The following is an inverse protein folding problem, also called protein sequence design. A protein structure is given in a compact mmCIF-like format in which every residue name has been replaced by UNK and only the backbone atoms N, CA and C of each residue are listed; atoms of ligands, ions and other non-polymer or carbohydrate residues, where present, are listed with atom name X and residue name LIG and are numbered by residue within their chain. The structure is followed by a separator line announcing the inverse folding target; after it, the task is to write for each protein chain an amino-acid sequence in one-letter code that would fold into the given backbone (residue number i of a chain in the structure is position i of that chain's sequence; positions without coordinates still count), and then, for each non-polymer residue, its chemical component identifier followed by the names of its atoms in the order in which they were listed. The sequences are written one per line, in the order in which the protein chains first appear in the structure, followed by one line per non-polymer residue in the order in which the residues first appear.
data_IF_794226740303
#
_entry.id   IF_794226740303
#
_cell.length_a   1.000
_cell.length_b   1.000
_cell.length_c   1.000
_cell.angle_alpha   90.00
_cell.angle_beta   90.00
_cell.angle_gamma   90.00
#
_symmetry.space_group_name_H-M   'P 1'
#
loop_
_entity.id
_entity.type
_entity.pdbx_description
1 polymer ?
#
# COMPACT_ATOMS: atom_id res chain seq x y z
N UNK A 1 19.48 1.94 -25.01
CA UNK A 1 18.26 2.08 -23.97
C UNK A 1 18.56 2.90 -22.65
N UNK A 2 17.83 3.53 -22.67
CA UNK A 2 17.79 4.22 -21.27
C UNK A 2 16.71 3.54 -20.11
N UNK A 3 17.13 3.56 -18.95
CA UNK A 3 16.51 2.33 -17.78
C UNK A 3 16.40 3.72 -16.74
N UNK A 4 15.74 3.70 -16.23
CA UNK A 4 14.28 4.41 -14.91
C UNK A 4 14.80 3.30 -13.85
N UNK A 5 14.78 2.43 -13.68
CA UNK A 5 14.34 1.43 -12.55
C UNK A 5 14.86 0.17 -13.18
N UNK A 6 15.99 -0.23 -11.49
CA UNK A 6 16.86 -1.75 -12.14
C UNK A 6 15.83 -2.62 -10.89
N UNK A 7 15.79 -3.73 -11.14
CA UNK A 7 15.23 -4.80 -9.76
C UNK A 7 15.57 -6.15 -10.26
N UNK A 8 15.95 -6.73 -8.86
CA UNK A 8 16.30 -8.36 -9.09
C UNK A 8 15.32 -8.82 -8.67
N UNK A 9 14.83 -9.87 -9.56
CA UNK A 9 14.05 -10.36 -9.61
C UNK A 9 14.25 -11.80 -8.80
N UNK A 10 13.17 -12.03 -8.24
CA UNK A 10 13.72 -13.06 -6.86
C UNK A 10 12.81 -14.30 -6.98
N UNK A 11 12.13 -15.06 -7.77
CA UNK A 11 11.69 -16.29 -8.31
C UNK A 11 11.53 -15.68 -10.09
N UNK A 12 10.94 -17.14 -10.88
CA UNK A 12 10.97 -17.44 -12.04
C UNK A 12 9.68 -17.51 -12.28
N UNK A 13 8.83 -17.59 -11.01
CA UNK A 13 7.20 -17.85 -10.84
C UNK A 13 6.26 -16.31 -10.56
N UNK A 14 7.03 -15.44 -10.22
CA UNK A 14 6.51 -13.50 -10.07
C UNK A 14 5.45 -13.25 -11.11
N UNK A 15 4.68 -13.16 -10.82
CA UNK A 15 3.99 -12.60 -11.92
C UNK A 15 4.38 -10.96 -12.62
N UNK A 16 4.05 -11.39 -13.99
CA UNK A 16 4.16 -10.36 -15.12
C UNK A 16 4.29 -8.99 -14.47
N UNK A 17 5.20 -8.38 -14.65
CA UNK A 17 5.11 -6.84 -14.33
C UNK A 17 4.69 -6.51 -15.54
N UNK A 18 3.76 -5.76 -16.17
CA UNK A 18 3.24 -5.08 -17.20
C UNK A 18 4.38 -3.85 -17.83
N UNK A 19 4.22 -2.87 -18.72
CA UNK A 19 4.71 -2.01 -19.16
C UNK A 19 3.52 -0.73 -18.53
N UNK A 20 4.10 0.27 -18.13
CA UNK A 20 4.01 1.62 -17.82
C UNK A 20 2.89 2.05 -18.40
N UNK A 21 1.30 2.25 -17.91
CA UNK A 21 0.21 2.88 -18.53
C UNK A 21 0.08 4.57 -18.12
N UNK A 22 -0.61 5.23 -19.18
CA UNK A 22 0.09 6.48 -19.27
C UNK A 22 -1.49 6.89 -19.95
N UNK A 23 -2.41 9.00 -19.43
CA UNK A 23 -3.53 9.00 -19.75
C UNK A 23 -3.52 9.67 -20.97
N UNK A 24 -4.05 10.29 -21.46
CA UNK A 24 -4.02 11.07 -23.04
C UNK A 24 -3.71 12.20 -22.31
N UNK A 25 -4.33 12.75 -21.33
CA UNK A 25 -4.21 14.39 -20.84
C UNK A 25 -3.89 13.87 -19.22
N UNK A 26 -3.09 14.68 -18.43
CA UNK A 26 -2.78 15.34 -17.29
C UNK A 26 -3.91 15.96 -16.79
N UNK A 27 -4.54 16.07 -16.03
CA UNK A 27 -5.55 16.53 -15.08
C UNK A 27 -5.00 17.20 -13.73
N UNK A 28 -4.01 17.97 -13.67
CA UNK A 28 -3.51 18.76 -13.04
C UNK A 28 -4.04 20.08 -12.56
N UNK A 29 -4.07 20.61 -11.23
CA UNK A 29 -4.73 21.73 -10.84
C UNK A 29 -3.37 22.77 -10.79
N UNK A 30 -4.05 23.49 -12.03
CA UNK A 30 -2.91 24.65 -12.59
C UNK A 30 -2.50 25.32 -11.55
N UNK A 31 -3.76 25.80 -10.56
CA UNK A 31 -2.96 27.31 -9.72
C UNK A 31 -2.57 26.11 -7.93
N UNK A 32 -1.95 25.25 -8.34
CA UNK A 32 -1.08 24.10 -7.52
C UNK A 32 0.31 24.74 -7.39
N UNK A 33 1.03 24.86 -6.97
CA UNK A 33 2.21 25.08 -6.62
C UNK A 33 2.96 24.69 -4.94
N UNK A 34 3.83 23.60 -4.81
CA UNK A 34 4.88 23.57 -3.74
C UNK A 34 4.76 24.81 -2.62
N UNK A 35 3.55 24.97 -1.89
CA UNK A 35 4.45 25.65 -0.57
C UNK A 35 6.25 25.16 0.33
N UNK A 36 6.26 25.98 1.25
CA UNK A 36 7.12 25.57 2.10
C UNK A 36 6.36 24.67 3.54
N UNK A 37 6.80 23.64 2.93
CA UNK A 37 6.23 22.16 3.81
C UNK A 37 6.92 22.24 5.04
N UNK A 38 6.61 21.60 6.38
CA UNK A 38 7.31 21.86 7.66
C UNK A 38 7.02 20.13 7.84
N UNK A 39 8.40 19.65 8.71
CA UNK A 39 8.81 18.45 9.22
C UNK A 39 7.29 17.71 10.05
N UNK A 40 7.05 16.91 10.00
CA UNK A 40 5.41 16.45 10.71
C UNK A 40 6.54 16.53 12.22
N UNK A 41 5.40 16.36 12.93
CA UNK A 41 6.35 16.06 14.27
C UNK A 41 5.96 14.48 14.71
N UNK A 42 4.47 13.83 13.95
CA UNK A 42 4.18 12.82 14.11
C UNK A 42 3.32 12.32 13.06
N UNK A 43 3.80 10.36 12.55
CA UNK A 43 2.87 10.04 11.74
C UNK A 43 2.50 8.74 12.22
N UNK A 44 1.35 8.02 12.05
CA UNK A 44 0.98 6.48 11.60
C UNK A 44 1.33 6.08 10.31
N UNK A 45 2.52 5.06 10.55
CA UNK A 45 1.97 4.20 9.23
C UNK A 45 1.19 3.02 9.32
N UNK A 46 0.39 2.79 8.35
CA UNK A 46 -0.05 1.37 8.41
C UNK A 46 0.09 0.62 7.15
N UNK A 47 0.70 -0.66 7.31
CA UNK A 47 0.63 -1.72 6.51
C UNK A 47 0.52 -3.03 7.02
N UNK A 48 -0.19 -4.33 5.45
CA UNK A 48 -0.43 -5.45 5.59
C UNK A 48 0.65 -6.08 5.38
N UNK A 49 0.89 -7.38 6.05
CA UNK A 49 1.91 -8.61 5.17
C UNK A 49 0.93 -9.42 4.77
N UNK A 50 1.62 -10.56 3.86
CA UNK A 50 0.64 -11.67 3.35
C UNK A 50 2.00 -12.62 3.76
N UNK A 51 1.64 -14.31 3.39
CA UNK A 51 2.39 -15.27 3.66
C UNK A 51 1.54 -15.96 2.72
N UNK A 52 2.11 -16.53 1.89
CA UNK A 52 1.63 -17.72 0.79
C UNK A 52 1.79 -18.99 1.28
N UNK A 53 1.22 -19.79 1.16
CA UNK A 53 1.64 -21.08 1.65
C UNK A 53 1.73 -22.01 0.54
N UNK A 54 0.62 -22.50 0.17
CA UNK A 54 0.13 -23.50 -1.09
C UNK A 54 -1.11 -23.05 -2.17
N UNK A 55 -0.74 -23.72 -3.26
CA UNK A 55 -1.76 -23.57 -4.23
C UNK A 55 -2.47 -24.53 -4.25
N UNK A 56 -3.94 -24.65 -4.67
CA UNK A 56 -4.52 -25.88 -4.85
C UNK A 56 -5.19 -25.39 -6.53
N UNK A 57 -5.90 -27.04 -6.39
CA UNK A 57 -6.46 -26.93 -7.75
C UNK A 57 -8.08 -27.60 -7.45
N UNK A 58 -9.24 -27.33 -7.23
CA UNK A 58 -9.95 -28.47 -6.81
C UNK A 58 -10.33 -28.97 -8.28
N UNK A 59 -11.25 -30.48 -7.79
CA UNK A 59 -11.79 -31.41 -8.95
C UNK A 59 -12.27 -30.60 -10.03
N UNK A 60 -13.58 -29.12 -9.62
CA UNK A 60 -14.01 -28.80 -10.32
C UNK A 60 -13.25 -27.90 -10.74
N UNK A 61 -11.41 -27.41 -10.73
CA UNK A 61 -10.63 -26.65 -11.40
C UNK A 61 -10.75 -25.57 -11.43
N UNK A 62 -10.98 -25.11 -9.85
CA UNK A 62 -11.37 -23.91 -9.32
C UNK A 62 -9.78 -23.73 -8.62
N UNK A 63 -9.00 -22.70 -8.73
CA UNK A 63 -7.44 -22.56 -8.55
C UNK A 63 -7.48 -21.77 -7.21
N UNK A 64 -7.32 -22.58 -6.06
CA UNK A 64 -7.22 -21.85 -4.74
C UNK A 64 -6.05 -21.29 -4.15
N UNK A 65 -5.83 -20.39 -3.37
CA UNK A 65 -4.41 -19.86 -2.35
C UNK A 65 -4.60 -20.36 -0.83
N UNK A 66 -3.82 -21.08 -0.08
CA UNK A 66 -3.98 -21.17 1.42
C UNK A 66 -3.17 -19.62 1.72
N UNK A 67 -3.50 -18.67 2.22
CA UNK A 67 -2.40 -17.76 3.11
C UNK A 67 -2.68 -17.67 4.23
N UNK A 68 -2.07 -15.91 5.01
CA UNK A 68 -2.47 -15.89 6.45
C UNK A 68 -1.89 -14.51 6.21
N UNK A 69 -2.50 -13.47 6.57
CA UNK A 69 -2.33 -12.02 6.62
C UNK A 69 -2.19 -11.36 7.66
N UNK A 70 -1.46 -10.25 8.14
CA UNK A 70 -1.05 -9.61 9.23
C UNK A 70 -1.11 -8.13 9.01
N UNK A 71 -2.01 -7.62 9.57
CA UNK A 71 -2.11 -6.31 9.56
C UNK A 71 -2.47 -5.24 10.97
N UNK A 72 -1.33 -4.36 10.64
CA UNK A 72 -0.99 -3.35 11.82
C UNK A 72 -0.59 -1.73 11.47
N UNK A 73 -0.34 -1.02 12.63
CA UNK A 73 0.54 0.33 12.40
C UNK A 73 1.53 0.29 13.01
N UNK A 74 2.03 1.51 12.89
CA UNK A 74 3.84 2.00 13.75
C UNK A 74 3.57 3.66 13.53
N UNK A 75 3.70 4.29 14.61
CA UNK A 75 3.89 5.63 14.76
C UNK A 75 5.07 6.02 14.42
N UNK A 76 5.65 6.69 14.00
CA UNK A 76 6.72 7.73 13.96
C UNK A 76 6.55 9.13 14.60
N UNK A 77 7.26 9.54 15.27
CA UNK A 77 7.59 10.57 16.07
C UNK A 77 9.08 11.53 15.95
N UNK A 78 9.07 12.23 15.63
CA UNK A 78 9.98 13.14 15.47
C UNK A 78 11.31 12.77 16.20
N UNK A 79 11.06 13.20 17.19
CA UNK A 79 12.10 12.69 18.01
C UNK A 79 12.25 11.60 19.33
N UNK A 80 11.48 10.33 18.96
CA UNK A 80 11.11 9.56 19.66
C UNK A 80 11.51 7.95 18.70
N UNK A 81 11.28 8.27 17.23
CA UNK A 81 11.51 7.37 16.07
C UNK A 81 10.32 6.43 16.12
N UNK A 82 10.80 5.50 15.81
CA UNK A 82 9.08 4.54 15.65
C UNK A 82 9.50 3.11 16.44
N UNK A 83 8.20 3.47 16.78
CA UNK A 83 7.48 2.22 17.30
C UNK A 83 6.24 1.27 17.04
N UNK A 84 5.74 -0.10 17.35
CA UNK A 84 4.69 -0.84 16.51
C UNK A 84 3.79 -0.04 18.03
N UNK A 85 2.43 -0.07 16.89
CA UNK A 85 1.19 -0.08 17.72
C UNK A 85 0.25 -1.31 18.16
N UNK A 86 1.30 -2.68 18.18
CA UNK A 86 0.95 -3.62 18.83
C UNK A 86 2.38 -4.15 19.64
N UNK A 87 2.34 -4.79 20.30
CA UNK A 87 3.11 -6.10 20.69
C UNK A 87 2.46 -7.50 21.26
N UNK A 88 3.42 -8.20 21.56
CA UNK A 88 2.90 -10.11 21.64
C UNK A 88 2.23 -10.30 23.14
N UNK A 89 2.01 -9.03 23.34
CA UNK A 89 0.69 -8.98 24.62
C UNK A 89 -0.60 -8.77 24.03
N UNK A 90 -0.58 -7.85 23.13
CA UNK A 90 -1.77 -7.29 22.26
C UNK A 90 -1.05 -7.26 20.87
N UNK A 91 -1.20 -8.30 20.22
CA UNK A 91 -0.70 -8.85 18.44
C UNK A 91 -1.60 -8.05 17.67
N UNK A 92 -0.67 -8.07 16.99
CA UNK A 92 -1.62 -7.32 15.43
C UNK A 92 -2.16 -8.24 15.17
N UNK A 93 -3.53 -7.90 13.77
CA UNK A 93 -4.62 -8.42 13.23
C UNK A 93 -4.25 -9.74 12.52
N UNK A 94 -4.42 -11.22 12.41
CA UNK A 94 -3.90 -11.59 12.26
C UNK A 94 -4.85 -12.64 11.44
N UNK A 95 -5.22 -12.96 10.53
CA UNK A 95 -6.28 -13.57 9.61
C UNK A 95 -5.69 -14.79 8.56
N UNK A 96 -6.03 -15.81 8.75
CA UNK A 96 -5.72 -16.93 7.89
C UNK A 96 -6.87 -17.23 7.05
N UNK A 97 -6.86 -17.40 5.76
CA UNK A 97 -7.57 -17.20 4.28
C UNK A 97 -7.07 -18.15 3.22
N UNK A 98 -8.27 -18.83 2.95
CA UNK A 98 -8.04 -19.45 1.29
C UNK A 98 -9.28 -18.98 0.33
N UNK A 99 -8.13 -18.30 -0.74
CA UNK A 99 -8.39 -17.54 -1.55
C UNK A 99 -8.97 -18.17 -2.67
N UNK A 100 -9.80 -17.31 -3.72
CA UNK A 100 -10.30 -18.46 -4.62
C UNK A 100 -11.01 -17.07 -5.49
N UNK A 101 -11.42 -17.40 -6.94
CA UNK A 101 -12.04 -16.44 -7.43
C UNK A 101 -13.63 -16.25 -7.02
N UNK A 102 -14.29 -15.60 -7.56
CA UNK A 102 -15.62 -14.77 -7.36
C UNK A 102 -16.84 -16.07 -7.54
N UNK A 103 -16.01 -17.07 -8.70
CA UNK A 103 -16.94 -17.70 -9.10
C UNK A 103 -17.15 -19.30 -8.35
N UNK A 104 -16.30 -19.16 -7.65
CA UNK A 104 -16.22 -19.90 -6.41
C UNK A 104 -17.33 -20.54 -5.57
N UNK A 105 -18.43 -21.66 -5.57
CA UNK A 105 -19.47 -21.56 -5.09
C UNK A 105 -19.87 -21.67 -3.28
N UNK A 106 -18.64 -22.39 -2.86
CA UNK A 106 -18.54 -22.25 -1.79
C UNK A 106 -18.04 -21.08 -0.50
N UNK A 107 -18.62 -20.94 0.38
CA UNK A 107 -18.42 -19.88 1.29
C UNK A 107 -18.60 -20.21 3.07
N UNK A 108 -17.76 -19.25 3.99
CA UNK A 108 -17.49 -19.72 5.30
C UNK A 108 -15.61 -20.18 5.58
N UNK A 109 -15.71 -20.87 5.81
CA UNK A 109 -14.90 -21.19 6.93
C UNK A 109 -14.10 -23.43 6.09
N UNK A 110 -12.77 -23.03 6.11
CA UNK A 110 -12.33 -24.41 5.57
C UNK A 110 -11.41 -25.12 6.84
N UNK A 111 -11.67 -25.91 7.35
CA UNK A 111 -10.69 -26.48 8.46
C UNK A 111 -9.54 -27.73 7.53
N UNK A 112 -8.52 -27.24 7.90
CA UNK A 112 -7.44 -28.14 7.87
C UNK A 112 -6.90 -28.49 9.04
N UNK A 113 -6.77 -29.97 9.34
CA UNK A 113 -5.82 -30.21 10.32
C UNK A 113 -5.79 -29.13 11.87
N UNK A 114 -7.37 -28.81 12.01
CA UNK A 114 -7.44 -27.94 13.22
C UNK A 114 -7.50 -26.64 12.95
N UNK A 115 -6.94 -25.82 11.34
CA UNK A 115 -6.47 -24.69 10.79
C UNK A 115 -8.09 -24.03 10.34
N UNK A 116 -8.46 -22.82 10.73
CA UNK A 116 -9.31 -22.43 10.08
C UNK A 116 -9.11 -21.37 9.34
N UNK A 117 -9.26 -21.83 8.05
CA UNK A 117 -9.17 -20.53 7.05
C UNK A 117 -10.24 -20.28 6.40
N UNK A 118 -10.45 -18.90 6.34
CA UNK A 118 -11.95 -17.94 6.16
C UNK A 118 -11.67 -17.93 4.40
N UNK A 119 -12.90 -18.65 3.61
CA UNK A 119 -12.80 -18.58 2.34
C UNK A 119 -13.43 -17.34 1.82
N UNK A 120 -12.10 -16.64 1.00
CA UNK A 120 -12.43 -15.04 0.44
C UNK A 120 -12.61 -15.35 -1.30
N UNK A 121 -13.39 -14.61 -1.97
CA UNK A 121 -13.59 -14.79 -3.50
C UNK A 121 -13.91 -13.46 -3.66
N UNK A 122 -13.90 -12.43 -3.40
CA UNK A 122 -14.31 -11.39 -3.96
C UNK A 122 -13.71 -10.33 -5.11
N UNK A 123 -12.41 -11.41 -6.00
CA UNK A 123 -12.10 -10.92 -6.79
C UNK A 123 -11.81 -11.82 -8.33
N UNK A 124 -11.03 -11.67 -8.90
CA UNK A 124 -11.39 -12.30 -10.09
C UNK A 124 -10.77 -13.64 -10.47
N UNK A 125 -8.91 -13.41 -9.43
CA UNK A 125 -8.69 -14.59 -9.27
C UNK A 125 -8.38 -14.90 -7.52
N UNK A 126 -7.70 -15.98 -7.19
CA UNK A 126 -7.53 -16.31 -5.93
C UNK A 126 -6.52 -15.52 -5.47
N UNK A 127 -5.75 -14.84 -5.83
CA UNK A 127 -4.23 -13.68 -5.33
C UNK A 127 -5.11 -12.56 -5.51
N UNK A 128 -6.51 -11.86 -6.22
CA UNK A 128 -6.98 -10.87 -6.43
C UNK A 128 -7.94 -10.92 -4.84
N UNK A 129 -8.70 -11.58 -5.09
CA UNK A 129 -9.54 -12.22 -3.19
C UNK A 129 -8.64 -11.82 -2.12
N UNK A 130 -7.42 -12.52 -2.38
CA UNK A 130 -6.62 -12.36 -1.20
C UNK A 130 -6.09 -10.82 -0.99
N UNK A 131 -5.66 -9.98 -1.85
CA UNK A 131 -5.30 -8.75 -2.16
C UNK A 131 -6.53 -7.62 -1.36
N UNK A 132 -7.92 -8.07 -2.14
CA UNK A 132 -8.96 -7.46 -1.51
C UNK A 132 -8.80 -7.56 -0.52
N UNK A 133 -9.45 -8.63 0.21
CA UNK A 133 -9.33 -9.09 1.85
C UNK A 133 -8.10 -8.37 2.61
N UNK A 134 -7.36 -8.28 2.23
CA UNK A 134 -5.92 -7.84 3.14
C UNK A 134 -5.96 -6.09 2.74
N UNK A 135 -6.75 -5.43 1.93
CA UNK A 135 -7.20 -3.92 1.99
C UNK A 135 -8.23 -3.87 2.85
N UNK A 136 -9.24 -4.52 2.96
CA UNK A 136 -10.30 -4.54 3.96
C UNK A 136 -9.48 -4.48 5.07
N UNK A 137 -9.21 -5.35 5.81
CA UNK A 137 -7.84 -5.33 6.75
C UNK A 137 -7.40 -4.02 7.23
N UNK A 138 -6.61 -4.22 5.96
CA UNK A 138 -5.66 -2.26 6.36
C UNK A 138 -7.03 -1.20 6.63
N UNK A 139 -7.94 -0.97 5.80
CA UNK A 139 -9.05 -0.11 6.09
C UNK A 139 -10.15 -0.12 7.56
N UNK A 140 -9.78 -1.32 7.96
CA UNK A 140 -9.98 -1.73 9.27
C UNK A 140 -8.98 -0.99 10.80
N UNK A 141 -7.83 -1.41 10.08
CA UNK A 141 -6.89 -0.84 11.33
C UNK A 141 -6.40 0.70 11.01
N UNK A 142 -6.60 1.26 10.15
CA UNK A 142 -6.98 3.31 9.32
C UNK A 142 -8.14 3.37 10.53
N UNK A 143 -8.92 3.05 10.55
CA UNK A 143 -10.08 3.20 11.18
C UNK A 143 -10.25 3.84 12.59
N UNK A 144 -9.23 2.85 13.14
CA UNK A 144 -8.74 2.55 14.75
C UNK A 144 -8.26 4.21 14.77
N UNK A 145 -7.17 5.15 14.12
CA UNK A 145 -6.61 6.16 14.44
C UNK A 145 -7.20 7.35 13.43
N UNK A 146 -8.46 7.13 12.85
CA UNK A 146 -9.08 8.17 11.88
C UNK A 146 -9.91 8.98 13.55
N UNK A 147 -10.01 8.89 14.18
CA UNK A 147 -10.38 9.67 15.40
C UNK A 147 -9.08 10.29 16.04
N UNK A 148 -8.27 10.27 15.81
CA UNK A 148 -6.78 10.84 16.84
C UNK A 148 -6.28 12.08 16.55
N UNK A 149 -5.68 12.83 16.42
CA UNK A 149 -4.75 13.86 16.09
C UNK A 149 -3.78 13.81 15.42
N UNK A 150 -3.19 12.76 14.70
CA UNK A 150 -1.80 12.29 14.14
C UNK A 150 -2.59 11.62 12.48
N UNK A 151 -1.52 12.51 11.64
CA UNK A 151 -2.04 12.14 10.03
C UNK A 151 -1.41 10.08 10.15
N UNK A 152 -2.52 9.75 9.30
CA UNK A 152 -2.41 8.45 9.09
C UNK A 152 -2.14 8.35 7.53
N UNK A 153 -0.69 7.63 7.72
CA UNK A 153 -0.55 7.08 5.84
C UNK A 153 -0.50 5.87 6.06
N UNK A 154 -1.52 5.27 4.96
CA UNK A 154 -1.29 3.95 4.17
C UNK A 154 -0.79 3.28 3.27
N UNK A 155 -0.29 2.47 3.42
CA UNK A 155 0.60 1.91 2.05
C UNK A 155 -0.17 1.73 1.10
N UNK A 156 0.24 1.87 0.01
CA UNK A 156 -0.55 1.53 -1.33
C UNK A 156 -1.06 2.53 -1.45
N UNK A 157 -2.66 2.00 -2.43
CA UNK A 157 -3.83 2.79 -3.05
C UNK A 157 -4.29 3.76 -1.85
N UNK A 158 -4.78 4.83 -2.64
CA UNK A 158 -6.27 5.51 -1.45
C UNK A 158 -7.42 4.76 -1.89
N UNK A 159 -8.40 4.86 -0.95
CA UNK A 159 -9.63 4.19 -0.89
C UNK A 159 -10.83 4.95 -0.50
N UNK A 160 -11.57 4.85 -1.64
CA UNK A 160 -13.16 5.87 -0.83
C UNK A 160 -13.78 5.52 -0.04
N UNK A 161 -13.84 4.40 0.82
CA UNK A 161 -14.05 4.35 2.23
C UNK A 161 -13.76 4.87 3.13
N UNK A 162 -12.30 5.49 3.05
CA UNK A 162 -11.80 6.26 3.83
C UNK A 162 -11.35 7.74 2.84
N UNK A 163 -12.84 8.69 2.57
CA UNK A 163 -12.34 10.01 2.53
C UNK A 163 -11.22 10.86 3.44
N UNK A 164 -10.45 11.77 2.29
CA UNK A 164 -10.18 12.57 3.80
C UNK A 164 -10.29 13.18 4.56
N UNK A 165 -10.08 12.83 5.78
CA UNK A 165 -10.18 13.99 7.05
C UNK A 165 -9.11 15.09 7.30
N UNK A 166 -9.56 16.17 7.96
CA UNK A 166 -8.42 17.28 8.19
C UNK A 166 -7.40 16.79 9.25
N UNK A 167 -6.38 17.39 8.35
CA UNK A 167 -5.11 16.83 9.92
C UNK A 167 -5.20 15.43 10.22
N UNK A 168 -5.80 14.39 9.71
CA UNK A 168 -5.51 12.87 9.72
C UNK A 168 -5.48 12.33 8.69
N UNK A 169 -5.92 12.49 7.71
CA UNK A 169 -5.79 11.63 6.06
C UNK A 169 -6.97 10.72 6.41
N UNK A 170 -6.78 9.64 5.85
CA UNK A 170 -5.53 9.05 5.81
C UNK A 170 -5.10 9.65 4.10
N UNK A 171 -3.55 9.20 4.34
CA UNK A 171 -3.21 9.40 2.44
C UNK A 171 -2.89 8.21 2.13
N UNK A 172 -2.86 7.46 0.82
CA UNK A 172 -2.38 6.39 0.12
C UNK A 172 -0.67 6.44 -0.26
N UNK A 173 0.06 6.15 -0.10
CA UNK A 173 1.65 6.37 -0.37
C UNK A 173 1.90 5.05 -1.44
N UNK A 174 1.60 5.15 -2.53
CA UNK A 174 2.02 4.18 -3.68
C UNK A 174 3.48 4.31 -4.46
N UNK A 175 3.77 2.80 -3.67
CA UNK A 175 5.67 2.91 -4.58
C UNK A 175 5.34 2.22 -5.79
N UNK A 176 4.30 1.43 -5.99
CA UNK A 176 4.33 0.64 -7.23
C UNK A 176 3.65 1.86 -8.17
N UNK A 177 4.12 2.16 -9.21
CA UNK A 177 3.79 3.32 -10.17
C UNK A 177 3.46 2.67 -11.69
N UNK A 178 2.66 1.80 -11.49
CA UNK A 178 2.57 1.00 -13.15
C UNK A 178 1.66 1.97 -14.05
N UNK A 179 0.17 2.29 -12.93
CA UNK A 179 -0.67 3.53 -13.27
C UNK A 179 -0.04 4.71 -13.23
N UNK A 180 0.76 5.49 -14.45
CA UNK A 180 1.33 6.80 -13.90
C UNK A 180 0.13 7.83 -13.83
N UNK A 181 -0.92 8.21 -14.14
CA UNK A 181 -2.65 8.61 -13.90
C UNK A 181 -1.81 9.88 -15.02
N UNK A 182 -1.05 10.26 -15.59
CA UNK A 182 -0.42 11.46 -15.87
C UNK A 182 -0.22 10.77 -17.48
N UNK A 183 0.00 11.99 -18.41
CA UNK A 183 0.34 11.60 -19.89
C UNK A 183 1.91 11.63 -19.96
N UNK A 184 2.16 10.44 -20.50
CA UNK A 184 3.81 10.39 -20.63
C UNK A 184 5.10 11.35 -20.90
N UNK A 185 4.72 12.16 -21.25
CA UNK A 185 5.28 13.56 -21.33
C UNK A 185 5.55 14.34 -19.98
N UNK A 186 4.64 14.55 -19.22
CA UNK A 186 4.48 14.78 -17.93
C UNK A 186 4.92 14.04 -16.89
N UNK A 187 4.47 12.55 -17.18
CA UNK A 187 5.42 11.71 -16.10
C UNK A 187 7.00 11.85 -16.31
N UNK A 188 7.59 11.74 -17.54
CA UNK A 188 8.91 12.15 -17.86
C UNK A 188 9.57 12.98 -17.17
N UNK A 189 8.71 13.92 -16.86
CA UNK A 189 9.66 15.27 -15.97
C UNK A 189 9.45 15.23 -14.99
N UNK A 190 8.86 14.29 -14.09
CA UNK A 190 8.90 13.98 -12.67
C UNK A 190 10.38 13.15 -12.26
N UNK A 191 11.21 12.97 -13.02
CA UNK A 191 12.50 12.37 -12.77
C UNK A 191 13.35 13.30 -12.69
N UNK A 192 13.24 14.65 -12.95
CA UNK A 192 14.08 15.98 -12.46
C UNK A 192 13.48 16.62 -11.45
N UNK A 193 12.53 15.92 -10.18
CA UNK A 193 12.44 16.71 -9.19
C UNK A 193 13.51 16.11 -8.56
N UNK A 194 13.52 17.10 -7.30
CA UNK A 194 14.80 17.10 -6.66
C UNK A 194 14.40 16.19 -4.93
N UNK A 195 14.97 15.72 -4.04
CA UNK A 195 14.58 15.77 -3.08
C UNK A 195 13.21 15.95 -2.27
N UNK A 196 12.79 16.05 -1.95
CA UNK A 196 11.89 17.00 -1.48
C UNK A 196 10.50 18.04 -1.87
N UNK A 197 11.14 17.64 -3.32
CA UNK A 197 9.99 18.45 -4.41
C UNK A 197 8.88 17.23 -4.69
N UNK A 198 7.86 18.01 -4.85
CA UNK A 198 6.61 17.68 -5.53
C UNK A 198 6.08 18.00 -6.69
N UNK A 199 4.80 17.51 -7.54
CA UNK A 199 4.41 17.75 -8.33
C UNK A 199 3.21 18.48 -7.84
N UNK A 200 2.64 19.53 -9.00
CA UNK A 200 1.73 19.54 -8.98
C UNK A 200 0.50 18.61 -8.65
N UNK A 201 -0.80 19.01 -7.75
CA UNK A 201 -1.64 18.06 -7.39
C UNK A 201 -2.34 17.76 -8.96
N UNK A 202 -3.48 16.52 -9.12
CA UNK A 202 -3.67 16.33 -10.22
C UNK A 202 -5.36 15.45 -9.40
N UNK A 203 -6.21 15.01 -10.42
CA UNK A 203 -7.05 14.75 -10.77
C UNK A 203 -7.27 13.09 -10.65
N UNK A 204 -6.75 11.90 -10.37
CA UNK A 204 -6.63 10.57 -10.41
C UNK A 204 -7.91 10.16 -11.01
N UNK A 205 -8.91 9.96 -10.71
CA UNK A 205 -10.38 10.11 -11.12
C UNK A 205 -11.09 10.54 -10.11
N UNK A 206 -12.54 10.49 -10.61
CA UNK A 206 -13.95 10.76 -10.29
C UNK A 206 -14.92 9.81 -9.76
N UNK A 207 -14.77 9.45 -8.66
CA UNK A 207 -16.12 8.46 -8.32
C UNK A 207 -17.23 8.68 -7.97
N UNK A 208 -18.08 9.09 -9.10
CA UNK A 208 -19.80 9.54 -9.29
C UNK A 208 -20.75 9.43 -8.75
N UNK A 209 -20.41 7.45 -8.09
CA UNK A 209 -21.48 7.03 -7.33
C UNK A 209 -21.33 7.39 -5.59
N UNK A 210 -20.06 7.73 -4.96
CA UNK A 210 -19.87 8.66 -3.72
C UNK A 210 -19.32 9.96 -4.26
N UNK A 211 -19.54 10.30 -5.24
CA UNK A 211 -19.54 12.19 -5.67
C UNK A 211 -17.97 11.90 -5.33
N UNK A 212 -16.54 11.83 -5.08
CA UNK A 212 -15.50 11.71 -4.59
C UNK A 212 -14.82 11.90 -5.21
N UNK A 213 -13.07 12.47 -5.15
CA UNK A 213 -12.61 12.92 -6.06
C UNK A 213 -11.17 12.36 -5.80
N UNK A 214 -10.26 11.48 -6.61
CA UNK A 214 -9.02 11.12 -6.13
C UNK A 214 -8.11 11.97 -6.35
N UNK A 215 -6.85 13.09 -5.85
CA UNK A 215 -5.85 13.79 -5.90
C UNK A 215 -4.97 13.13 -5.52
N UNK A 216 -4.29 13.68 -6.25
CA UNK A 216 -2.46 12.65 -6.14
C UNK A 216 -1.64 13.67 -6.61
N UNK A 217 -0.35 13.35 -5.64
CA UNK A 217 1.14 14.08 -6.45
C UNK A 217 1.63 13.48 -5.93
N UNK A 218 2.82 13.58 -7.15
CA UNK A 218 4.41 12.72 -6.81
C UNK A 218 5.39 13.64 -6.30
N UNK A 219 5.96 12.70 -5.49
CA UNK A 219 6.86 13.33 -4.32
C UNK A 219 8.45 12.38 -4.43
N UNK A 220 9.25 13.09 -4.67
CA UNK A 220 11.13 12.72 -4.39
C UNK A 220 11.14 12.60 -3.33
N UNK A 221 11.92 11.22 -3.13
CA UNK A 221 12.46 10.80 -1.59
C UNK A 221 14.35 10.61 -1.74
N UNK A 222 14.73 10.72 -2.81
CA UNK A 222 16.32 10.72 -2.93
C UNK A 222 16.23 11.86 -3.89
N UNK A 223 17.73 12.36 -4.47
CA UNK A 223 18.22 12.83 -5.31
C UNK A 223 18.63 12.21 -6.04
N UNK A 224 17.87 11.95 -7.16
CA UNK A 224 18.22 10.82 -8.60
C UNK A 224 17.50 11.21 -9.65
N UNK A 225 18.21 11.48 -11.03
CA UNK A 225 17.57 11.83 -11.96
C UNK A 225 16.47 10.47 -13.01
N UNK A 226 16.08 9.87 -12.23
CA UNK A 226 15.36 8.54 -12.67
C UNK A 226 14.08 8.76 -11.51
N UNK A 227 12.99 7.65 -11.82
CA UNK A 227 11.74 7.03 -11.37
C UNK A 227 12.16 6.76 -9.80
N UNK A 228 13.29 6.16 -9.40
CA UNK A 228 14.00 5.66 -7.96
C UNK A 228 13.54 6.66 -7.24
N UNK A 229 12.97 6.09 -5.99
CA UNK A 229 12.45 7.39 -5.14
C UNK A 229 11.22 8.09 -5.32
N UNK A 230 10.62 7.94 -6.64
CA UNK A 230 9.65 8.45 -6.84
C UNK A 230 8.15 8.02 -5.83
N UNK A 231 7.43 8.45 -5.35
CA UNK A 231 6.16 8.07 -4.83
C UNK A 231 4.58 8.78 -5.18
N UNK A 232 4.00 8.41 -5.34
CA UNK A 232 2.41 8.71 -5.52
C UNK A 232 2.17 8.85 -3.94
N UNK A 233 1.21 10.17 -3.33
CA UNK A 233 0.57 10.25 -2.60
C UNK A 233 -0.71 10.71 -3.02
N UNK A 234 -1.73 10.08 -2.33
CA UNK A 234 -2.90 10.15 -3.03
C UNK A 234 -3.92 9.71 -1.78
N UNK A 235 -5.23 10.41 -1.86
CA UNK A 235 -6.35 10.35 -1.08
C UNK A 235 -7.67 10.88 -2.07
N UNK A 236 -8.81 10.38 -1.25
CA UNK A 236 -10.03 10.80 -1.73
C UNK A 236 -10.73 12.13 -1.21
N UNK A 237 -11.54 13.06 -1.74
CA UNK A 237 -11.73 14.26 -1.07
C UNK A 237 -13.60 14.39 -1.55
N UNK A 238 -14.25 14.76 -0.86
CA UNK A 238 -15.48 14.94 -0.48
C UNK A 238 -15.99 16.43 -1.45
N UNK A 239 -15.29 17.46 -0.64
CA UNK A 239 -15.43 19.00 -1.25
C UNK A 239 -14.18 19.11 -1.46
N UNK A 240 -14.58 20.42 -2.60
CA UNK A 240 -13.22 21.11 -3.05
C UNK A 240 -12.18 22.11 -2.25
N UNK A 241 -12.95 22.37 -1.13
CA UNK A 241 -12.83 23.47 0.08
C UNK A 241 -11.53 22.47 0.66
N UNK A 242 -11.68 21.22 0.81
CA UNK A 242 -10.27 20.32 1.24
C UNK A 242 -9.11 20.54 0.48
N UNK A 243 -8.72 20.93 -0.42
CA UNK A 243 -7.64 20.73 -1.52
C UNK A 243 -6.84 21.66 -0.85
N UNK A 244 -7.09 22.76 0.06
CA UNK A 244 -6.31 23.73 0.47
C UNK A 244 -5.42 22.98 2.05
N UNK A 245 -6.37 22.20 2.49
CA UNK A 245 -6.00 21.15 3.81
C UNK A 245 -4.73 20.66 3.23
N UNK A 246 -5.39 19.63 1.99
CA UNK A 246 -4.56 18.53 1.17
C UNK A 246 -3.40 18.74 1.14
N UNK A 247 -3.07 19.98 -0.01
CA UNK A 247 -1.96 21.12 -0.45
C UNK A 247 -1.13 20.94 1.00
N UNK A 248 -1.31 21.68 2.21
CA UNK A 248 -0.64 21.64 3.09
C UNK A 248 0.04 20.58 3.35
N UNK A 249 -0.89 19.24 3.61
CA UNK A 249 -0.06 17.82 4.03
C UNK A 249 0.94 16.94 2.74
N UNK A 250 0.31 17.78 1.87
CA UNK A 250 1.21 16.91 0.87
C UNK A 250 2.68 18.13 0.91
N UNK A 251 2.59 19.16 0.73
CA UNK A 251 4.00 20.38 0.97
C UNK A 251 4.66 19.19 2.73
N UNK A 252 4.03 19.06 3.76
CA UNK A 252 4.77 18.44 5.05
C UNK A 252 4.61 17.12 5.04
N UNK A 253 4.47 16.18 4.05
CA UNK A 253 4.78 15.14 3.80
C UNK A 253 5.75 15.16 2.23
N UNK A 254 5.66 15.81 1.80
CA UNK A 254 7.33 16.28 0.64
C UNK A 254 8.51 16.80 1.57
N UNK A 255 8.24 17.28 2.82
CA UNK A 255 9.08 17.83 3.38
C UNK A 255 9.84 16.76 4.57
N UNK A 256 8.81 15.88 4.59
CA UNK A 256 9.49 14.58 6.23
C UNK A 256 9.36 13.46 5.12
N UNK A 257 8.91 12.88 4.69
CA UNK A 257 9.21 11.25 4.18
C UNK A 257 10.94 11.40 3.46
N UNK A 258 11.40 12.55 2.89
CA UNK A 258 13.02 12.08 2.62
C UNK A 258 13.57 12.10 3.79
N UNK A 259 13.65 12.33 5.06
CA UNK A 259 14.06 12.42 6.26
C UNK A 259 14.07 10.94 6.79
N UNK A 260 12.47 10.09 6.40
CA UNK A 260 12.65 8.34 6.31
C UNK A 260 12.97 7.67 6.11
N UNK A 261 13.74 8.07 4.95
CA UNK A 261 14.33 7.34 3.58
C UNK A 261 15.74 7.00 3.95
N UNK A 262 15.99 5.71 3.13
CA UNK A 262 18.02 6.18 2.88
C UNK A 262 17.81 5.86 2.00
N UNK A 263 19.44 6.31 1.12
CA UNK A 263 19.76 5.99 -0.22
C UNK A 263 20.99 5.31 0.39
N UNK A 264 20.59 3.80 0.32
CA UNK A 264 21.13 2.46 0.43
C UNK A 264 21.15 1.85 -0.20
N UNK A 265 21.64 0.82 -0.66
CA UNK A 265 21.51 -0.88 -1.78
C UNK A 265 20.43 -1.42 -0.91
N UNK A 266 19.89 -1.42 -0.35
CA UNK A 266 18.78 -1.79 0.58
C UNK A 266 17.77 -2.55 -0.40
N UNK A 267 17.22 -3.66 -0.48
CA UNK A 267 16.12 -4.01 -1.12
C UNK A 267 14.90 -3.28 -0.56
N UNK A 268 14.10 -2.77 -2.22
CA UNK A 268 12.89 -1.74 -1.75
C UNK A 268 13.36 0.02 -1.39
N UNK A 269 14.45 0.07 -0.91
CA UNK A 269 14.80 1.26 -0.90
C UNK A 269 15.01 2.72 -1.93
N UNK A 270 14.58 3.46 -2.33
CA UNK A 270 14.11 4.92 -1.11
C UNK A 270 12.42 4.61 -0.95
N UNK A 271 11.78 3.59 -1.77
CA UNK A 271 10.22 3.66 -1.97
C UNK A 271 9.93 3.01 -0.57
N UNK A 272 10.22 2.33 0.21
CA UNK A 272 9.40 1.58 1.20
C UNK A 272 10.64 2.33 2.17
N UNK A 273 10.12 3.09 2.93
CA UNK A 273 10.36 4.30 4.01
C UNK A 273 11.08 3.34 4.96
N UNK A 274 12.41 3.72 5.57
CA UNK A 274 12.25 2.85 7.04
C UNK A 274 11.26 2.71 7.87
N UNK A 275 9.98 3.59 8.28
CA UNK A 275 9.19 3.28 8.96
C UNK A 275 8.35 1.61 8.94
N UNK A 276 8.14 2.01 7.54
CA UNK A 276 7.12 0.87 6.89
C UNK A 276 7.76 -0.33 6.70
N UNK A 277 9.25 -0.50 6.41
CA UNK A 277 10.11 -1.58 6.60
C UNK A 277 10.13 -2.19 7.65
N UNK A 278 10.57 -1.11 8.96
CA UNK A 278 10.14 -1.72 9.98
C UNK A 278 9.11 -2.21 10.72
N UNK A 279 7.79 -1.63 10.21
CA UNK A 279 6.24 -2.49 10.38
C UNK A 279 6.41 -3.86 9.77
N UNK A 280 6.56 -4.06 8.00
CA UNK A 280 6.97 -4.97 7.80
C UNK A 280 7.40 -6.05 8.05
N UNK A 281 8.86 -5.72 9.07
CA UNK A 281 9.47 -7.10 9.78
C UNK A 281 8.77 -7.35 10.85
N UNK A 282 8.41 -6.28 11.05
CA UNK A 282 7.42 -6.65 12.92
C UNK A 282 6.49 -7.46 12.51
N UNK A 283 5.49 -7.67 11.48
CA UNK A 283 4.11 -7.80 11.45
C UNK A 283 4.28 -9.14 10.60
N UNK A 284 6.43 -9.82 10.32
CA UNK A 284 6.47 -11.10 10.01
C UNK A 284 6.74 -11.98 10.69
N UNK A 285 7.05 -11.36 12.25
CA UNK A 285 7.28 -12.38 13.30
C UNK A 285 6.03 -12.81 13.78
N UNK A 286 4.77 -12.46 13.23
CA UNK A 286 3.44 -12.75 14.13
C UNK A 286 2.96 -13.75 12.87
N UNK A 287 3.75 -14.49 11.78
CA UNK A 287 3.38 -14.97 10.89
C UNK A 287 3.90 -16.30 10.84
N UNK A 288 2.55 -17.27 11.09
CA UNK A 288 3.18 -18.36 10.49
C UNK A 288 4.51 -19.24 10.02
N UNK A 289 5.46 -19.92 10.47
CA UNK A 289 6.46 -20.53 9.92
C UNK A 289 5.91 -21.13 8.21
N UNK A 290 6.95 -21.10 7.17
CA UNK A 290 6.67 -21.38 6.14
C UNK A 290 6.57 -22.95 5.75
N UNK A 291 8.00 -23.43 6.86
CA UNK A 291 7.78 -24.45 6.33
C UNK A 291 6.51 -26.15 7.38
N UNK A 292 6.42 -25.65 8.25
CA UNK A 292 5.49 -25.82 9.60
C UNK A 292 4.28 -26.19 8.44
N UNK A 293 3.77 -24.72 7.87
CA UNK A 293 2.27 -24.78 8.18
C UNK A 293 2.30 -25.79 6.15
N UNK A 294 3.43 -25.25 5.65
CA UNK A 294 3.06 -26.10 4.21
C UNK A 294 3.43 -27.39 4.18
N UNK A 295 4.35 -28.27 5.08
CA UNK A 295 4.21 -29.60 5.59
C UNK A 295 2.54 -29.96 6.14
N UNK A 296 2.17 -29.70 7.28
CA UNK A 296 0.49 -29.84 6.99
C UNK A 296 -0.50 -30.04 6.45
N UNK A 297 -0.42 -28.51 5.82
CA UNK A 297 -1.30 -28.69 4.35
C UNK A 297 -0.73 -29.10 3.43
N UNK A 298 0.15 -30.29 3.45
CA UNK A 298 0.46 -30.97 2.09
C UNK A 298 0.04 -32.40 2.77
N UNK A 299 0.58 -32.54 3.61
CA UNK A 299 0.25 -33.93 4.32
C UNK A 299 -1.44 -34.52 4.38
N UNK A 300 -2.54 -33.44 4.36
CA UNK A 300 -3.82 -33.49 4.25
C UNK A 300 -4.45 -33.30 3.23
N UNK A 301 -4.13 -32.15 2.08
CA UNK A 301 -4.35 -32.32 1.04
C UNK A 301 -4.02 -32.97 0.06
N UNK A 302 -3.33 -33.79 0.17
CA UNK A 302 -2.43 -34.98 -0.70
C UNK A 302 -3.10 -36.21 -0.80
N UNK A 303 -3.90 -36.11 0.69
CA UNK A 303 -4.49 -37.49 0.53
C UNK A 303 -5.61 -37.22 -0.02
#
# INVERSE_FOLDING_TARGET
MRVERIENIQSELEEHVSDQTFVERSNFLEDDEQGQGKTLERIIFVDGKRRSFVRITTDEGFRGIFAELCVGAVIWEKDVGTRPLFSPHSPPVVERVVGFSQNFPESGNQEVEGFVFKVIKDGRDAMDSIDSYLQTLEIQEVKKYLTGSSLVVKDGPAVPELPFKENVGPIGLVKNISSTDLKGEDFRKLRFLKKGERSKMFVVEKNTERKLKKIGTYVKLVNSESTRGLVRLETYIEDDSQILHLKSIFDDLAATLPLLTADLPIPRLPENILPIQFLEKNLSYFLTDKHYMNTKLFAYLGR
#
